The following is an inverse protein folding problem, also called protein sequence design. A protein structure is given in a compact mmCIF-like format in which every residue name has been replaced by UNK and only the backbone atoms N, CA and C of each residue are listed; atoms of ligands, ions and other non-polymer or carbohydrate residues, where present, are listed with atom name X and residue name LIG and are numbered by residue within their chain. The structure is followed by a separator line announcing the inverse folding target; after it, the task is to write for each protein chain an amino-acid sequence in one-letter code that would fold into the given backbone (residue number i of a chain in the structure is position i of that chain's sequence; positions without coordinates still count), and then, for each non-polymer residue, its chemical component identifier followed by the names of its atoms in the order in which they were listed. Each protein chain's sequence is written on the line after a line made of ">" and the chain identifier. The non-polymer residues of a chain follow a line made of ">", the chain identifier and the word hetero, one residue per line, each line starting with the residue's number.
data_IF_428533663312
#
_entry.id   IF_428533663312
#
_cell.length_a   1.000
_cell.length_b   1.000
_cell.length_c   1.000
_cell.angle_alpha   90.00
_cell.angle_beta   90.00
_cell.angle_gamma   90.00
#
_symmetry.space_group_name_H-M   'P 1'
#
loop_
_entity.id
_entity.type
_entity.pdbx_description
1 polymer ?
#
# COMPACT_ATOMS: atom_id res chain seq x y z
N UNK A 1 18.94 -8.56 4.42
CA UNK A 1 18.57 -6.98 5.47
C UNK A 1 16.76 -7.02 4.62
N UNK A 2 16.02 -7.53 5.88
CA UNK A 2 14.32 -7.43 5.18
C UNK A 2 14.20 -5.90 5.01
N UNK A 3 13.63 -5.46 4.20
CA UNK A 3 13.15 -4.70 3.84
C UNK A 3 12.07 -4.07 4.70
N UNK A 4 11.57 -3.07 4.64
CA UNK A 4 10.05 -2.94 5.87
C UNK A 4 9.09 -2.00 4.73
N UNK A 5 7.75 -2.12 3.92
CA UNK A 5 6.68 -1.80 3.13
C UNK A 5 5.63 -1.28 3.93
N UNK A 6 5.61 0.19 3.65
CA UNK A 6 4.42 0.68 4.04
C UNK A 6 3.22 0.33 3.41
N UNK A 7 2.12 0.05 3.46
CA UNK A 7 0.73 -0.06 2.53
C UNK A 7 -0.35 0.59 3.43
N UNK A 8 -0.53 1.81 3.06
CA UNK A 8 -1.67 2.71 3.29
C UNK A 8 -3.39 2.79 2.83
N UNK A 9 -3.94 2.10 4.01
CA UNK A 9 -5.63 1.41 4.20
C UNK A 9 -6.07 2.45 4.57
N UNK A 10 -7.85 2.03 4.42
CA UNK A 10 -8.99 2.99 4.86
C UNK A 10 -9.44 1.55 5.60
N UNK A 11 -10.31 1.93 6.25
CA UNK A 11 -10.82 1.25 7.14
C UNK A 11 -11.76 0.40 6.61
N UNK A 12 -12.65 0.65 5.53
CA UNK A 12 -13.42 -0.53 4.36
C UNK A 12 -12.83 -1.71 4.27
N UNK A 13 -11.44 -0.81 3.73
CA UNK A 13 -10.48 -2.28 3.11
C UNK A 13 -9.40 -2.63 4.04
N UNK A 14 -9.37 -2.48 5.19
CA UNK A 14 -7.83 -2.98 6.11
C UNK A 14 -8.17 -4.35 6.89
N UNK A 15 -9.52 -4.21 7.43
CA UNK A 15 -10.65 -5.52 7.45
C UNK A 15 -9.91 -6.39 6.88
N UNK A 16 -10.49 -6.14 5.29
CA UNK A 16 -10.26 -7.64 4.21
C UNK A 16 -8.59 -7.78 4.18
N UNK A 17 -7.90 -6.90 4.10
CA UNK A 17 -6.44 -6.93 4.20
C UNK A 17 -6.26 -8.05 5.17
N UNK A 18 -6.72 -7.90 6.31
CA UNK A 18 -6.52 -8.91 7.13
C UNK A 18 -7.22 -10.10 7.33
N UNK A 19 -7.95 -10.26 7.08
CA UNK A 19 -9.02 -10.94 6.65
C UNK A 19 -8.61 -12.42 6.01
N UNK A 20 -7.78 -11.73 4.54
CA UNK A 20 -7.28 -12.25 3.87
C UNK A 20 -5.85 -12.45 3.43
N UNK A 21 -5.59 -12.50 4.55
CA UNK A 21 -3.66 -11.71 5.06
C UNK A 21 -3.71 -12.00 3.80
N UNK A 22 -3.59 -10.50 2.77
CA UNK A 22 -2.65 -10.10 1.81
C UNK A 22 -2.35 -8.30 1.69
N UNK A 23 -1.80 -7.85 1.59
CA UNK A 23 -1.32 -6.42 1.11
C UNK A 23 -1.57 -5.95 -0.13
N UNK A 24 -2.04 -5.06 -0.36
CA UNK A 24 -2.56 -4.29 -2.03
C UNK A 24 -2.62 -2.70 -1.79
N UNK A 25 -2.43 -2.61 -3.18
CA UNK A 25 -2.46 -1.09 -3.81
C UNK A 25 -2.78 -1.20 -4.85
N UNK A 26 -3.64 0.03 -5.49
CA UNK A 26 -4.12 0.02 -7.11
C UNK A 26 -4.14 1.37 -7.06
N UNK A 27 -3.96 1.66 -8.36
CA UNK A 27 -3.82 2.94 -9.55
C UNK A 27 -5.46 2.92 -9.35
N UNK A 28 -6.33 4.06 -9.13
CA UNK A 28 -7.51 4.10 -8.93
C UNK A 28 -8.02 3.80 -10.52
N UNK A 29 -9.35 3.27 -10.51
CA UNK A 29 -10.40 3.15 -11.57
C UNK A 29 -9.91 2.60 -12.73
N UNK A 30 -9.17 3.19 -13.67
CA UNK A 30 -8.65 3.20 -14.67
C UNK A 30 -7.93 1.87 -15.18
N UNK A 31 -8.54 1.32 -16.21
CA UNK A 31 -8.41 -0.23 -16.88
C UNK A 31 -7.08 0.42 -17.57
N UNK A 32 -5.98 -0.62 -17.03
CA UNK A 32 -4.95 0.23 -18.29
C UNK A 32 -5.39 -0.96 -19.89
N UNK A 33 -5.57 0.44 -20.45
CA UNK A 33 -5.68 -0.52 -22.05
C UNK A 33 -4.91 -0.57 -22.77
N UNK A 34 -3.80 -1.82 -22.57
CA UNK A 34 -2.59 -1.92 -22.97
C UNK A 34 -2.63 -1.66 -24.41
N UNK A 35 -3.77 -2.31 -25.02
CA UNK A 35 -4.06 -1.79 -26.83
C UNK A 35 -4.64 -0.70 -27.50
N UNK A 36 -4.59 0.09 -26.61
CA UNK A 36 -4.57 1.39 -26.65
C UNK A 36 -3.85 2.39 -26.48
N UNK A 37 -3.16 2.15 -25.62
CA UNK A 37 -2.08 3.01 -25.15
C UNK A 37 -0.82 3.73 -25.47
N UNK A 38 -0.91 3.21 -26.82
CA UNK A 38 0.31 3.66 -27.59
C UNK A 38 -0.43 5.41 -28.95
N UNK A 39 -1.58 5.23 -28.72
CA UNK A 39 -2.21 6.23 -29.09
C UNK A 39 -2.82 7.33 -28.61
N UNK A 40 -3.06 7.01 -27.09
CA UNK A 40 -3.61 8.12 -26.21
C UNK A 40 -2.14 9.13 -25.45
N UNK A 41 -2.29 9.95 -26.43
CA UNK A 41 -2.03 11.05 -25.84
C UNK A 41 -0.76 11.36 -24.23
N UNK A 42 0.57 11.25 -24.34
CA UNK A 42 1.49 11.07 -24.09
C UNK A 42 1.68 12.39 -23.32
N UNK A 43 0.48 13.49 -23.61
CA UNK A 43 1.32 14.84 -23.49
C UNK A 43 0.18 15.23 -22.63
N UNK A 44 -1.70 14.49 -22.56
CA UNK A 44 -2.20 15.23 -21.41
C UNK A 44 -2.25 14.91 -19.91
N UNK A 45 -1.84 15.73 -19.50
CA UNK A 45 -1.06 16.31 -18.00
C UNK A 45 -1.96 15.57 -16.75
N UNK A 46 -2.99 14.89 -17.32
CA UNK A 46 -4.19 13.64 -16.44
C UNK A 46 -3.39 12.35 -16.59
N UNK A 47 -2.91 11.62 -17.60
CA UNK A 47 -2.73 10.42 -17.64
C UNK A 47 -1.22 10.51 -17.74
N UNK A 48 -0.61 10.76 -17.96
CA UNK A 48 1.02 10.88 -17.25
C UNK A 48 1.09 10.49 -15.77
N UNK A 49 0.16 11.44 -15.32
CA UNK A 49 0.33 11.49 -13.14
C UNK A 49 -0.38 9.61 -13.32
N UNK A 50 -1.36 9.47 -14.46
CA UNK A 50 -1.67 7.85 -14.13
C UNK A 50 -0.19 6.79 -14.37
N UNK A 51 0.18 7.03 -15.35
CA UNK A 51 1.41 6.23 -15.51
C UNK A 51 2.06 6.22 -14.88
N UNK A 52 2.87 7.68 -14.16
CA UNK A 52 3.40 7.80 -13.55
C UNK A 52 3.59 6.91 -11.95
N UNK A 53 2.16 6.56 -11.56
CA UNK A 53 2.01 6.29 -10.52
C UNK A 53 2.06 5.05 -10.55
N UNK A 54 1.59 4.29 -11.62
CA UNK A 54 1.63 2.81 -12.19
C UNK A 54 2.96 2.22 -12.77
N UNK A 55 3.29 3.22 -12.95
CA UNK A 55 5.00 2.89 -13.07
C UNK A 55 5.67 2.54 -11.44
N UNK A 56 5.56 4.04 -10.89
CA UNK A 56 5.96 3.41 -9.40
C UNK A 56 5.28 2.30 -8.75
N UNK A 57 4.14 2.26 -8.44
CA UNK A 57 3.59 0.75 -8.29
C UNK A 57 4.42 -0.40 -8.56
N UNK A 58 4.53 -0.72 -9.88
CA UNK A 58 5.39 -1.59 -10.28
C UNK A 58 7.14 -1.57 -10.07
N UNK A 59 7.39 -0.66 -9.64
CA UNK A 59 8.52 -0.48 -9.63
C UNK A 59 8.57 -0.58 -8.02
N UNK A 60 8.14 -0.48 -6.97
CA UNK A 60 7.65 -0.52 -5.54
C UNK A 60 7.59 -2.57 -5.18
N UNK A 61 6.39 -2.64 -6.51
CA UNK A 61 6.12 -4.22 -6.12
C UNK A 61 7.57 -5.09 -6.18
N UNK A 62 8.15 -4.75 -7.54
CA UNK A 62 9.32 -5.56 -7.55
C UNK A 62 10.56 -5.56 -6.98
N UNK A 63 10.72 -4.64 -5.72
CA UNK A 63 11.89 -4.82 -4.32
C UNK A 63 10.67 -5.50 -3.43
N UNK A 64 9.95 -5.62 -3.39
CA UNK A 64 9.24 -7.06 -2.08
C UNK A 64 10.24 -8.44 -2.62
N UNK A 65 10.25 -8.32 -1.29
CA UNK A 65 11.06 -10.16 -1.25
C UNK A 65 9.98 -10.66 0.00
N UNK A 66 10.35 -12.01 -0.23
CA UNK A 66 9.96 -12.95 0.21
C UNK A 66 10.74 -12.87 2.11
N UNK A 67 9.64 -12.45 3.31
CA UNK A 67 10.43 -12.48 4.82
C UNK A 67 10.71 -10.90 4.49
N UNK A 68 10.00 -9.86 3.91
CA UNK A 68 10.18 -8.56 4.01
C UNK A 68 9.27 -8.07 4.55
N UNK A 69 8.98 -7.31 5.30
CA UNK A 69 7.97 -6.58 6.48
C UNK A 69 6.98 -5.92 5.54
N UNK A 70 6.01 -5.78 6.45
CA UNK A 70 4.96 -5.50 6.07
C UNK A 70 3.84 -4.41 7.05
N UNK A 71 3.88 -2.99 6.96
CA UNK A 71 3.35 -2.45 7.66
C UNK A 71 1.59 -1.73 7.23
N UNK A 72 0.68 -1.53 7.76
CA UNK A 72 -0.33 -1.00 7.47
C UNK A 72 -0.56 0.28 7.65
N UNK A 73 -0.98 1.46 7.40
CA UNK A 73 -1.02 2.13 7.77
C UNK A 73 -2.44 2.78 7.49
N UNK A 74 -3.14 2.86 8.48
CA UNK A 74 -4.64 3.11 8.47
C UNK A 74 -4.66 5.02 8.59
N UNK A 75 -5.52 5.06 7.54
CA UNK A 75 -5.31 6.65 7.39
C UNK A 75 -6.80 7.58 8.30
N UNK A 76 -5.97 8.41 8.72
CA UNK A 76 -7.05 9.67 9.75
C UNK A 76 -8.36 9.61 8.58
N UNK A 77 -9.61 9.91 9.18
CA UNK A 77 -10.79 9.90 8.13
C UNK A 77 -11.51 10.21 9.45
N UNK A 78 -11.78 11.88 9.44
CA UNK A 78 -12.38 12.30 10.35
C UNK A 78 -14.24 12.10 9.97
N UNK A 79 -14.58 11.88 8.79
CA UNK A 79 -16.01 11.52 8.87
C UNK A 79 -16.51 10.10 9.37
N UNK A 80 -15.76 9.12 9.41
CA UNK A 80 -15.69 8.13 10.51
C UNK A 80 -15.38 8.17 11.39
N UNK A 81 -14.17 9.02 12.38
CA UNK A 81 -14.01 9.14 13.69
C UNK A 81 -12.75 9.41 13.73
N UNK A 82 -11.76 8.44 13.01
CA UNK A 82 -10.36 8.43 12.72
C UNK A 82 -10.09 9.79 12.85
N UNK A 83 -9.80 10.11 14.43
CA UNK A 83 -8.76 11.96 14.57
C UNK A 83 -7.31 11.15 14.47
N UNK A 84 -6.75 10.22 13.93
CA UNK A 84 -5.04 10.03 13.90
C UNK A 84 -4.76 9.12 13.14
N UNK A 85 -4.01 9.28 12.17
CA UNK A 85 -3.60 7.93 11.44
C UNK A 85 -2.43 6.82 12.66
N UNK A 86 -2.95 5.68 12.60
CA UNK A 86 -2.26 4.50 12.99
C UNK A 86 -1.41 3.50 12.18
N UNK A 87 -0.13 2.75 12.85
CA UNK A 87 0.46 1.90 12.29
C UNK A 87 0.40 0.85 12.75
N UNK A 88 -0.15 -0.40 11.96
CA UNK A 88 -0.74 -1.70 12.43
C UNK A 88 0.30 -3.02 11.68
N UNK A 89 0.61 -3.61 12.44
CA UNK A 89 1.78 -5.02 11.80
C UNK A 89 2.80 -5.17 12.81
N UNK A 90 3.29 -6.14 12.81
CA UNK A 90 4.17 -6.15 11.72
C UNK A 90 3.98 -7.53 10.96
N UNK A 91 3.90 -7.52 9.68
CA UNK A 91 3.63 -8.75 8.68
C UNK A 91 4.76 -9.09 7.99
N UNK A 92 4.83 -10.62 8.02
CA UNK A 92 5.73 -10.95 7.23
C UNK A 92 5.30 -11.11 5.18
N UNK A 93 6.29 -11.12 3.89
CA UNK A 93 5.88 -11.29 2.95
C UNK A 93 6.22 -12.98 2.70
N UNK A 94 4.85 -13.49 2.60
CA UNK A 94 4.86 -14.82 2.42
C UNK A 94 4.81 -15.37 1.03
N UNK A 95 4.79 -14.99 0.59
CA UNK A 95 5.20 -15.20 -1.19
C UNK A 95 5.43 -14.50 -1.77
N UNK A 96 6.33 -14.38 -2.69
CA UNK A 96 7.09 -13.46 -3.95
C UNK A 96 6.21 -12.85 -4.96
N UNK A 97 5.48 -13.72 -5.19
CA UNK A 97 4.52 -13.37 -6.32
C UNK A 97 3.58 -12.21 -5.52
N UNK A 98 3.67 -10.65 -6.02
CA UNK A 98 2.41 -9.83 -6.40
C UNK A 98 1.72 -10.40 -7.38
N UNK A 99 0.45 -10.55 -7.38
CA UNK A 99 -0.03 -10.86 -8.15
C UNK A 99 -0.78 -9.68 -9.20
N UNK A 100 -0.60 -9.54 -10.60
CA UNK A 100 -1.95 -8.50 -10.70
C UNK A 100 -2.79 -8.92 -11.17
N UNK A 101 -4.34 -8.38 -10.16
CA UNK A 101 -5.48 -7.98 -10.73
C UNK A 101 -6.30 -7.53 -11.60
N UNK A 102 -6.78 -7.39 -12.92
CA UNK A 102 -7.44 -6.90 -13.59
C UNK A 102 -8.30 -6.01 -13.38
N UNK A 103 -8.63 -4.54 -13.20
CA UNK A 103 -10.02 -4.23 -12.80
C UNK A 103 -11.27 -4.57 -13.52
N UNK A 104 -11.52 -5.95 -13.73
CA UNK A 104 -12.79 -6.72 -14.29
C UNK A 104 -13.22 -7.02 -13.19
N UNK A 105 -14.76 -7.51 -13.90
CA UNK A 105 -16.20 -7.69 -12.80
C UNK A 105 -15.26 -8.79 -11.87
N UNK A 106 -14.31 -9.70 -12.15
CA UNK A 106 -14.46 -10.51 -11.55
C UNK A 106 -13.27 -10.58 -10.81
N UNK A 107 -12.41 -9.51 -10.58
CA UNK A 107 -11.43 -9.60 -9.86
C UNK A 107 -11.70 -9.90 -8.12
N UNK A 108 -11.01 -10.51 -7.83
CA UNK A 108 -11.48 -10.61 -6.14
C UNK A 108 -11.35 -9.96 -5.25
N UNK A 109 -12.65 -10.29 -4.21
CA UNK A 109 -13.39 -8.68 -3.41
C UNK A 109 -13.36 -7.60 -4.16
N UNK A 110 -13.27 -7.54 -5.44
CA UNK A 110 -13.93 -6.09 -5.74
C UNK A 110 -15.31 -5.13 -5.19
N UNK A 111 -15.96 -6.70 -5.04
CA UNK A 111 -17.71 -5.86 -4.40
C UNK A 111 -17.09 -5.86 -2.83
N UNK A 112 -16.77 -6.41 -2.31
CA UNK A 112 -16.91 -5.79 -0.59
C UNK A 112 -15.45 -4.66 -0.68
N UNK A 113 -14.32 -4.28 -1.64
CA UNK A 113 -13.31 -3.59 -1.41
C UNK A 113 -14.16 -2.09 -1.92
N UNK A 114 -14.66 -2.40 -2.43
CA UNK A 114 -15.30 -1.33 -3.49
C UNK A 114 -14.39 -0.63 -4.10
N UNK A 115 -13.54 -1.24 -4.80
CA UNK A 115 -12.24 -0.06 -5.22
C UNK A 115 -11.42 -1.58 -6.14
N UNK A 116 -10.48 -1.38 -7.01
CA UNK A 116 -9.63 -2.12 -7.86
C UNK A 116 -7.86 -2.20 -7.00
N UNK A 117 -8.06 -3.02 -6.11
CA UNK A 117 -6.41 -3.40 -5.71
C UNK A 117 -5.60 -4.43 -6.77
N UNK A 118 -5.05 -3.23 -7.86
CA UNK A 118 -4.64 -3.83 -9.06
C UNK A 118 -2.96 -4.97 -8.84
N UNK A 119 -2.63 -4.51 -7.42
CA UNK A 119 -1.60 -5.36 -6.92
C UNK A 119 -1.39 -5.87 -5.67
N UNK A 120 -1.51 -7.22 -5.90
CA UNK A 120 -1.33 -7.63 -3.98
C UNK A 120 -0.09 -8.91 -4.20
N UNK A 121 -0.25 -8.98 -2.69
CA UNK A 121 1.16 -9.88 -2.10
C UNK A 121 0.45 -10.41 -1.00
N UNK A 122 0.63 -11.72 -0.87
CA UNK A 122 0.60 -12.69 0.21
C UNK A 122 1.09 -12.37 1.89
N UNK A 123 0.74 -12.19 2.86
CA UNK A 123 1.48 -12.11 4.19
C UNK A 123 1.14 -13.02 4.76
N UNK A 124 1.55 -12.86 5.85
CA UNK A 124 1.17 -14.10 6.97
C UNK A 124 1.89 -12.90 8.61
N UNK A 125 0.75 -13.34 9.68
CA UNK A 125 1.35 -12.13 10.92
C UNK A 125 2.42 -12.73 11.11
N UNK A 126 3.56 -11.64 12.15
CA UNK A 126 5.08 -11.72 12.63
C UNK A 126 4.51 -11.04 13.88
N UNK A 127 4.24 -10.07 13.95
CA UNK A 127 4.56 -9.45 15.63
C UNK A 127 3.13 -8.04 15.20
N UNK A 128 2.00 -8.78 15.86
CA UNK A 128 0.54 -7.99 15.26
C UNK A 128 0.21 -7.52 16.83
N UNK A 129 -0.07 -6.25 16.55
CA UNK A 129 -0.89 -5.64 17.75
C UNK A 129 -1.87 -5.07 18.04
N UNK A 130 -2.83 -5.34 18.77
CA UNK A 130 -4.38 -5.21 18.93
C UNK A 130 -4.85 -3.55 19.13
N UNK A 131 -3.85 -3.07 19.58
CA UNK A 131 -3.94 -1.38 19.09
C UNK A 131 -2.64 -0.82 17.85
N UNK A 132 -3.05 0.04 17.51
CA UNK A 132 -1.94 0.53 16.45
C UNK A 132 -0.84 1.65 16.68
N UNK A 133 -0.23 1.91 16.42
CA UNK A 133 1.16 3.13 17.27
C UNK A 133 0.55 4.39 16.25
N UNK A 134 0.40 5.53 16.80
CA UNK A 134 -0.09 6.72 16.59
C UNK A 134 1.19 7.31 15.62
N UNK A 135 1.06 7.97 14.59
CA UNK A 135 2.19 9.01 13.97
C UNK A 135 2.90 9.62 14.76
N UNK A 136 2.32 10.12 16.15
CA UNK A 136 2.59 11.13 17.53
C UNK A 136 3.60 10.33 17.98
N UNK A 137 3.46 8.92 18.49
CA UNK A 137 4.24 8.36 18.95
C UNK A 137 5.35 7.34 18.23
N UNK A 138 5.20 7.35 16.90
CA UNK A 138 6.12 7.09 16.23
C UNK A 138 7.49 7.93 16.08
N UNK A 139 6.99 9.40 15.93
CA UNK A 139 7.54 10.80 16.08
C UNK A 139 8.53 10.58 17.61
N UNK A 140 7.75 10.78 17.97
CA UNK A 140 8.87 10.82 19.52
C UNK A 140 9.73 9.83 19.67
N UNK A 141 9.56 9.06 19.06
CA UNK A 141 10.85 7.74 19.02
C UNK A 141 12.18 7.99 17.84
N UNK A 142 11.86 9.33 17.48
CA UNK A 142 13.07 9.77 15.95
C UNK A 142 14.32 10.08 16.39
N UNK A 143 14.30 10.11 17.84
CA UNK A 143 15.76 10.62 18.33
C UNK A 143 16.77 9.31 18.87
N UNK A 144 15.76 8.53 18.64
CA UNK A 144 16.21 6.59 19.04
C UNK A 144 16.80 5.96 17.92
N UNK A 145 16.62 6.30 16.48
CA UNK A 145 16.93 6.27 15.40
C UNK A 145 18.18 6.95 15.00
N UNK A 146 19.68 5.44 15.13
CA UNK A 146 21.02 5.84 14.95
C UNK A 146 21.52 6.00 13.67
N UNK A 147 20.50 5.85 13.19
CA UNK A 147 21.07 6.09 11.10
C UNK A 147 20.85 7.30 10.27
N UNK A 148 22.19 8.25 10.30
CA UNK A 148 21.64 9.60 10.31
C UNK A 148 20.81 9.70 8.63
N UNK A 149 20.66 8.36 7.90
CA UNK A 149 20.41 8.41 6.87
C UNK A 149 19.10 8.27 6.25
N UNK A 150 18.46 7.31 7.62
CA UNK A 150 17.14 7.05 7.56
C UNK A 150 16.28 8.27 7.73
N UNK A 151 15.79 9.24 6.62
CA UNK A 151 14.50 10.26 7.15
C UNK A 151 13.35 9.31 7.50
N UNK A 152 13.06 8.65 7.97
CA UNK A 152 11.83 8.05 7.99
C UNK A 152 10.26 8.78 7.35
N UNK A 153 10.57 9.81 7.63
CA UNK A 153 9.42 11.28 7.45
C UNK A 153 9.95 11.18 6.05
N UNK A 154 10.61 10.94 4.99
CA UNK A 154 10.52 11.60 4.24
C UNK A 154 9.98 10.37 3.03
N UNK A 155 10.04 9.22 3.55
CA UNK A 155 9.73 7.82 3.05
C UNK A 155 8.18 7.71 3.28
N UNK A 156 7.75 8.12 4.60
CA UNK A 156 6.01 8.22 4.80
C UNK A 156 5.38 9.12 4.15
N UNK A 157 5.82 10.27 4.18
CA UNK A 157 5.19 11.56 3.91
C UNK A 157 5.56 12.01 2.23
N UNK A 158 5.44 10.91 1.19
CA UNK A 158 5.16 11.34 0.11
C UNK A 158 4.17 11.64 -0.72
N UNK A 159 3.52 12.78 -0.71
CA UNK A 159 2.28 13.37 -0.86
C UNK A 159 2.09 13.51 -2.46
#
# INVERSE_FOLDING_TARGET
>A
MATTHVFIVDTNTFKYHLEYMFAGTGAQEHSIDFNNSLTTNLYSGRKSKIEDNLVGMIADLNRIRVGDNVLFYLQQNFSQGIKEGKFYGIFKVKNRIGFLDNNDANQFLKTQLQKSLTFRILIEPSDVYSEGVTEWEALDEISNIQAPNQMLWSLIYRK
#
